data_IF_634760616743
#
_entry.id   IF_634760616743
#
_cell.length_a   1.000
_cell.length_b   1.000
_cell.length_c   1.000
_cell.angle_alpha   90.00
_cell.angle_beta   90.00
_cell.angle_gamma   90.00
#
_symmetry.space_group_name_H-M   'P 1'
#
loop_
_entity.id
_entity.type
_entity.pdbx_description
1 polymer ?
#
# COMPACT_ATOMS: atom_id res chain seq x y z
N UNK A 1 34.09 26.66 -25.16
CA UNK A 1 33.75 28.03 -24.34
C UNK A 1 32.08 28.33 -24.97
N UNK A 2 31.28 27.71 -24.09
CA UNK A 2 29.95 28.77 -24.06
C UNK A 2 29.20 28.09 -23.05
N UNK A 3 28.03 28.56 -22.68
CA UNK A 3 28.08 28.83 -20.71
C UNK A 3 26.60 27.64 -20.64
N UNK A 4 27.08 27.08 -19.11
CA UNK A 4 25.73 26.50 -19.02
C UNK A 4 24.88 27.14 -18.19
N UNK A 5 23.46 27.55 -18.83
CA UNK A 5 22.30 28.22 -18.73
C UNK A 5 21.41 27.64 -17.51
N UNK A 6 22.09 28.08 -15.95
CA UNK A 6 21.02 27.22 -14.64
C UNK A 6 19.76 28.36 -15.12
N UNK A 7 18.13 28.27 -15.40
CA UNK A 7 17.56 28.70 -14.56
C UNK A 7 15.77 27.88 -15.00
N UNK A 8 15.16 27.68 -14.30
CA UNK A 8 13.73 27.10 -14.23
C UNK A 8 13.09 26.34 -13.49
N UNK A 9 12.67 25.87 -12.11
CA UNK A 9 12.02 24.82 -11.58
C UNK A 9 11.76 25.49 -10.72
N UNK A 10 10.93 26.70 -10.57
CA UNK A 10 10.39 27.00 -8.91
C UNK A 10 9.10 27.10 -9.15
N UNK A 11 7.93 26.87 -8.33
CA UNK A 11 6.40 27.55 -8.60
C UNK A 11 5.46 26.32 -9.08
N UNK A 12 5.23 25.22 -8.89
CA UNK A 12 3.46 25.54 -9.31
C UNK A 12 2.61 24.58 -7.93
N UNK A 13 2.67 25.39 -6.52
CA UNK A 13 0.99 25.07 -6.34
C UNK A 13 0.82 24.13 -5.24
N UNK A 14 1.77 23.83 -4.02
CA UNK A 14 1.18 23.17 -3.12
C UNK A 14 -0.31 23.95 -2.97
N UNK A 15 -1.80 23.45 -2.85
CA UNK A 15 -2.72 23.87 -2.55
C UNK A 15 -3.89 22.58 -2.93
N UNK A 16 -3.83 21.63 -2.19
CA UNK A 16 -5.37 20.91 -2.45
C UNK A 16 -4.96 19.32 -1.54
N UNK A 17 -4.34 19.74 0.06
CA UNK A 17 -4.88 18.47 0.70
C UNK A 17 -5.36 19.08 2.16
N UNK A 18 -6.65 19.72 2.44
CA UNK A 18 -7.49 19.78 3.53
C UNK A 18 -8.08 18.82 3.95
N UNK A 19 -7.75 19.09 5.19
CA UNK A 19 -7.95 18.42 6.69
C UNK A 19 -8.74 17.27 6.63
N UNK A 20 -8.46 16.45 7.71
CA UNK A 20 -8.73 15.48 8.50
C UNK A 20 -9.81 16.07 9.66
N UNK A 21 -11.03 15.14 9.83
CA UNK A 21 -11.57 15.62 10.91
C UNK A 21 -10.81 15.13 12.29
N UNK A 22 -10.98 16.18 13.03
CA UNK A 22 -10.17 15.50 14.52
C UNK A 22 -11.56 15.34 15.30
N UNK A 23 -12.15 14.01 15.87
CA UNK A 23 -13.21 13.66 16.94
C UNK A 23 -12.39 14.38 18.19
N UNK A 24 -12.98 15.57 18.74
CA UNK A 24 -12.87 15.89 20.01
C UNK A 24 -13.61 15.50 20.29
N UNK A 25 -14.00 14.57 21.69
CA UNK A 25 -15.27 14.28 22.92
C UNK A 25 -15.26 15.71 23.92
N UNK A 26 -16.38 15.73 23.91
CA UNK A 26 -16.86 16.93 24.71
C UNK A 26 -17.91 15.69 25.50
N UNK A 27 -18.14 16.50 26.54
CA UNK A 27 -18.94 15.40 27.65
C UNK A 27 -19.87 16.95 27.99
N UNK A 28 -20.89 16.83 27.50
CA UNK A 28 -21.82 17.91 28.26
C UNK A 28 -23.25 16.87 29.15
N UNK A 29 -23.54 17.24 30.53
CA UNK A 29 -24.55 16.47 30.94
C UNK A 29 -25.71 17.64 30.82
N UNK A 30 -26.86 17.70 31.48
CA UNK A 30 -28.00 17.74 31.72
C UNK A 30 -29.02 17.66 30.37
N UNK A 31 -30.49 17.17 30.37
CA UNK A 31 -31.79 17.73 32.01
C UNK A 31 -32.20 16.76 31.96
N UNK A 32 -32.78 15.84 33.14
CA UNK A 32 -34.61 15.51 32.92
C UNK A 32 -35.59 16.02 32.15
N UNK A 33 -36.57 15.22 31.63
CA UNK A 33 -37.82 15.36 32.02
C UNK A 33 -38.48 14.15 31.51
N UNK A 34 -39.21 13.90 32.46
CA UNK A 34 -40.28 12.59 32.34
C UNK A 34 -41.78 12.68 31.30
N UNK A 35 -41.88 11.76 30.50
CA UNK A 35 -43.17 11.47 30.16
C UNK A 35 -43.13 10.10 29.82
N UNK A 36 -44.05 9.34 30.75
CA UNK A 36 -44.69 7.97 30.41
C UNK A 36 -45.12 7.66 29.47
N UNK A 37 -45.22 6.71 28.20
CA UNK A 37 -45.53 5.75 27.62
C UNK A 37 -45.47 4.30 27.49
N UNK A 38 -46.63 3.41 28.16
CA UNK A 38 -46.31 2.21 28.15
C UNK A 38 -46.88 1.35 26.82
N UNK A 39 -46.00 0.55 26.12
CA UNK A 39 -46.43 -0.20 24.77
C UNK A 39 -45.77 -1.36 24.65
N UNK A 40 -46.05 -2.48 24.53
CA UNK A 40 -44.90 -3.66 23.96
C UNK A 40 -44.86 -3.39 22.25
N UNK A 41 -43.95 -4.15 21.82
CA UNK A 41 -43.31 -5.37 20.95
C UNK A 41 -42.54 -5.75 20.09
N UNK A 42 -41.86 -7.03 20.54
CA UNK A 42 -40.79 -7.43 19.36
C UNK A 42 -39.22 -7.62 19.20
N UNK A 43 -39.00 -7.50 19.94
CA UNK A 43 -37.26 -7.91 19.69
C UNK A 43 -37.05 -8.94 18.39
N UNK A 44 -36.79 -8.00 17.71
CA UNK A 44 -35.67 -8.33 16.56
C UNK A 44 -34.14 -7.91 16.67
N UNK A 45 -33.46 -8.59 17.58
CA UNK A 45 -31.95 -8.13 16.88
C UNK A 45 -31.61 -8.26 15.91
N UNK A 46 -31.75 -7.27 15.28
CA UNK A 46 -30.75 -7.21 13.73
C UNK A 46 -29.54 -6.69 14.12
N UNK A 47 -28.74 -7.99 14.45
CA UNK A 47 -27.13 -7.88 14.03
C UNK A 47 -26.62 -7.00 12.70
N UNK A 48 -26.66 -5.44 12.97
CA UNK A 48 -26.29 -5.03 12.01
C UNK A 48 -24.94 -5.21 11.60
N UNK A 49 -23.90 -5.81 10.92
CA UNK A 49 -22.54 -6.17 10.60
C UNK A 49 -22.16 -5.00 10.60
N UNK A 50 -20.72 -4.68 11.49
CA UNK A 50 -20.34 -2.81 11.19
C UNK A 50 -19.89 -2.98 9.71
N UNK A 51 -20.99 -2.04 9.13
CA UNK A 51 -19.98 -1.43 7.99
C UNK A 51 -18.88 -0.62 7.65
N UNK A 52 -17.35 -1.69 8.43
CA UNK A 52 -16.57 -0.27 7.72
C UNK A 52 -17.02 -0.08 6.74
N UNK A 53 -16.30 1.03 6.51
CA UNK A 53 -16.30 1.78 5.23
C UNK A 53 -15.07 1.22 4.32
N UNK A 54 -15.41 0.39 3.63
CA UNK A 54 -14.73 0.30 3.08
C UNK A 54 -14.01 1.18 2.11
N UNK A 55 -12.85 1.74 2.02
CA UNK A 55 -11.84 2.96 1.15
C UNK A 55 -11.56 2.11 -0.12
N UNK A 56 -12.30 2.22 -1.42
CA UNK A 56 -11.94 2.10 -2.41
C UNK A 56 -11.33 3.63 -3.37
N UNK A 57 -10.17 3.00 -3.57
CA UNK A 57 -9.31 3.61 -4.90
C UNK A 57 -9.21 2.95 -5.90
N UNK A 58 -9.10 3.38 -6.97
CA UNK A 58 -9.75 3.23 -8.27
C UNK A 58 -8.20 3.42 -9.08
N UNK A 59 -8.24 3.62 -10.65
CA UNK A 59 -7.34 3.77 -11.41
C UNK A 59 -7.79 2.82 -12.63
N UNK A 60 -7.87 3.76 -13.76
CA UNK A 60 -8.32 2.27 -14.67
C UNK A 60 -9.46 1.67 -14.71
N UNK A 61 -9.57 0.69 -14.91
CA UNK A 61 -9.97 -1.02 -15.00
C UNK A 61 -10.06 -1.15 -13.50
N UNK A 62 -8.94 -0.73 -12.65
CA UNK A 62 -8.72 -1.27 -11.72
C UNK A 62 -8.89 -0.51 -10.08
N UNK A 63 -9.36 -1.31 -9.05
CA UNK A 63 -9.94 -0.83 -7.74
C UNK A 63 -9.22 -1.93 -6.49
N UNK A 64 -9.27 -1.18 -5.15
CA UNK A 64 -8.76 -2.28 -4.12
C UNK A 64 -9.58 -1.73 -2.99
N UNK A 65 -9.99 -2.99 -2.04
CA UNK A 65 -10.62 -2.67 -0.66
C UNK A 65 -9.50 -2.56 0.22
N UNK A 66 -9.52 -2.65 1.32
CA UNK A 66 -9.25 -2.58 2.58
C UNK A 66 -9.74 -3.27 3.48
N UNK A 67 -9.36 -3.45 4.30
CA UNK A 67 -9.91 -4.63 5.31
C UNK A 67 -8.56 -4.11 6.61
N UNK A 68 -8.85 -3.63 7.79
CA UNK A 68 -8.47 -3.49 8.90
C UNK A 68 -8.41 -5.35 9.36
N UNK A 69 -7.27 -5.68 9.50
CA UNK A 69 -7.22 -6.75 10.57
C UNK A 69 -6.86 -7.03 12.05
N UNK A 70 -6.34 -5.92 12.54
CA UNK A 70 -5.82 -5.34 13.76
C UNK A 70 -5.61 -3.73 13.36
N UNK A 71 -5.12 -3.05 14.41
CA UNK A 71 -4.60 -2.05 14.80
C UNK A 71 -3.50 -1.73 14.16
N UNK A 72 -2.69 -2.46 13.50
CA UNK A 72 -1.10 -2.27 12.87
C UNK A 72 -1.41 -3.65 11.96
N UNK A 73 -2.21 -3.95 11.29
CA UNK A 73 -2.53 -4.59 10.02
C UNK A 73 -3.41 -4.38 8.94
N UNK A 74 -2.89 -4.09 7.77
CA UNK A 74 -4.23 -3.58 7.25
C UNK A 74 -3.64 -4.33 5.49
N UNK A 75 -4.87 -5.50 5.32
CA UNK A 75 -5.12 -6.14 4.45
C UNK A 75 -6.14 -5.65 2.75
N UNK A 76 -5.04 -5.57 1.66
CA UNK A 76 -5.75 -5.47 0.27
C UNK A 76 -5.84 -6.56 -0.45
N UNK A 77 -7.70 -5.93 -1.32
CA UNK A 77 -7.73 -6.92 -1.87
C UNK A 77 -7.73 -5.99 -3.26
N UNK A 78 -7.65 -6.53 -4.62
CA UNK A 78 -7.73 -5.90 -5.93
C UNK A 78 -9.18 -6.22 -6.57
N UNK A 79 -8.98 -5.75 -7.49
CA UNK A 79 -10.17 -6.20 -8.34
C UNK A 79 -10.33 -5.41 -9.66
N UNK A 80 -11.47 -5.84 -10.39
CA UNK A 80 -11.51 -5.24 -11.75
C UNK A 80 -12.74 -4.44 -11.66
N UNK A 81 -13.02 -2.76 -12.08
CA UNK A 81 -13.92 -2.09 -11.68
C UNK A 81 -15.01 -2.41 -12.36
N UNK A 82 -15.11 -2.89 -13.94
CA UNK A 82 -16.13 -2.96 -14.65
C UNK A 82 -16.96 -4.32 -14.33
N UNK A 83 -16.81 -5.28 -13.59
CA UNK A 83 -17.44 -6.44 -13.28
C UNK A 83 -17.36 -6.86 -11.81
N UNK A 84 -16.77 -5.96 -10.83
CA UNK A 84 -16.08 -6.31 -9.29
C UNK A 84 -15.81 -7.73 -9.24
N UNK A 85 -14.78 -8.52 -10.41
CA UNK A 85 -14.20 -9.49 -9.86
C UNK A 85 -13.01 -9.66 -9.45
N UNK A 86 -12.46 -10.40 -8.59
CA UNK A 86 -10.99 -10.23 -8.22
C UNK A 86 -9.96 -10.33 -9.26
N UNK A 87 -9.22 -9.67 -9.09
CA UNK A 87 -7.73 -9.94 -9.70
C UNK A 87 -7.48 -11.26 -9.33
N UNK A 88 -6.95 -11.52 -9.66
CA UNK A 88 -5.95 -13.38 -9.32
C UNK A 88 -4.54 -12.72 -9.09
N UNK A 89 -4.03 -13.64 -8.55
CA UNK A 89 -1.95 -13.66 -8.64
C UNK A 89 -1.74 -14.06 -10.17
N UNK A 90 -2.35 -14.69 -10.91
CA UNK A 90 -2.17 -15.23 -12.68
C UNK A 90 -2.51 -14.20 -13.49
N UNK A 91 -3.75 -13.03 -13.01
CA UNK A 91 -4.04 -11.73 -13.55
C UNK A 91 -3.14 -11.21 -13.63
N UNK A 92 -2.03 -10.58 -12.27
CA UNK A 92 -1.02 -9.74 -12.27
C UNK A 92 -0.19 -10.28 -12.56
N UNK A 93 0.27 -11.61 -12.48
CA UNK A 93 1.58 -12.05 -13.24
C UNK A 93 1.57 -11.96 -14.68
N UNK A 94 0.26 -12.39 -15.96
CA UNK A 94 0.06 -11.60 -17.13
C UNK A 94 0.14 -10.11 -17.27
N UNK A 95 -0.75 -9.51 -16.50
CA UNK A 95 -0.54 -7.84 -16.58
C UNK A 95 0.73 -7.18 -16.36
N UNK A 96 1.84 -7.93 -15.40
CA UNK A 96 3.15 -7.50 -15.06
C UNK A 96 3.93 -8.07 -16.55
N UNK A 97 3.79 -8.69 -17.61
CA UNK A 97 4.17 -9.03 -18.32
C UNK A 97 4.75 -8.10 -19.94
N UNK A 98 3.35 -7.39 -19.71
CA UNK A 98 2.78 -6.82 -21.02
C UNK A 98 2.99 -5.57 -20.88
N UNK A 99 3.67 -4.47 -20.11
CA UNK A 99 4.24 -2.69 -20.52
C UNK A 99 2.97 -2.51 -21.20
N UNK A 100 1.74 -2.51 -20.69
CA UNK A 100 0.74 -1.90 -21.59
C UNK A 100 0.29 -0.45 -20.32
N UNK A 101 -0.77 -0.01 -20.83
CA UNK A 101 -1.47 1.44 -20.07
C UNK A 101 -2.08 0.77 -18.90
N UNK A 102 -2.89 -0.53 -19.22
CA UNK A 102 -3.00 -1.40 -18.09
C UNK A 102 -2.50 -1.54 -17.00
N UNK A 103 -1.23 -1.87 -17.54
CA UNK A 103 -0.02 -2.64 -16.47
C UNK A 103 0.35 -1.14 -15.87
N UNK A 104 0.56 0.17 -16.49
CA UNK A 104 0.72 1.01 -15.19
C UNK A 104 -0.23 1.62 -14.16
N UNK A 105 -1.41 1.79 -14.92
CA UNK A 105 -2.72 2.26 -13.80
C UNK A 105 -2.61 0.93 -13.05
N UNK A 106 -2.72 -0.14 -13.16
CA UNK A 106 -2.18 -1.16 -11.89
C UNK A 106 -0.95 -0.91 -10.90
N UNK A 107 0.10 -0.55 -11.64
CA UNK A 107 1.72 0.31 -10.92
C UNK A 107 1.02 1.16 -9.93
N UNK A 108 0.57 2.26 -10.78
CA UNK A 108 -0.06 3.29 -10.11
C UNK A 108 -1.10 2.69 -8.93
N UNK A 109 -1.56 2.33 -8.91
CA UNK A 109 -2.81 1.72 -7.84
C UNK A 109 -2.31 1.20 -6.97
N UNK A 110 -1.15 0.09 -7.49
CA UNK A 110 -0.03 -0.22 -6.24
C UNK A 110 0.91 0.59 -5.29
N UNK A 111 0.76 1.04 -5.89
CA UNK A 111 1.49 2.58 -5.63
C UNK A 111 0.99 3.59 -4.39
N UNK A 112 -0.31 3.55 -4.85
CA UNK A 112 -1.41 4.28 -4.13
C UNK A 112 -1.62 3.86 -2.65
N UNK A 113 -2.07 1.87 -2.98
CA UNK A 113 -2.21 1.25 -1.51
C UNK A 113 -1.03 1.25 -0.62
N UNK A 114 -0.04 1.45 -1.22
CA UNK A 114 1.54 0.87 -0.77
C UNK A 114 1.62 2.53 0.05
N UNK A 115 0.77 3.38 0.05
CA UNK A 115 1.00 5.11 0.61
C UNK A 115 0.47 4.90 1.25
N UNK A 116 0.87 5.29 2.79
CA UNK A 116 -0.14 5.87 3.83
C UNK A 116 1.27 6.35 4.55
N UNK A 117 0.77 7.60 5.46
CA UNK A 117 1.00 8.05 6.63
C UNK A 117 1.76 7.08 7.64
N UNK A 118 1.05 5.95 8.19
CA UNK A 118 1.57 4.78 8.79
C UNK A 118 2.73 4.02 8.30
N UNK A 119 3.25 4.09 7.27
CA UNK A 119 4.61 3.49 6.38
C UNK A 119 5.27 4.34 6.20
N UNK A 120 5.61 5.33 6.85
CA UNK A 120 6.34 6.98 6.48
C UNK A 120 7.56 5.91 7.48
N UNK A 121 7.52 5.43 8.22
CA UNK A 121 8.95 4.48 8.78
C UNK A 121 9.48 2.77 8.66
N UNK A 122 8.32 2.57 7.68
CA UNK A 122 9.05 1.50 7.07
C UNK A 122 7.78 0.36 6.83
N UNK A 123 7.46 -0.86 6.37
CA UNK A 123 6.24 -1.28 6.91
C UNK A 123 6.83 -2.99 6.27
N UNK A 124 6.08 -3.79 6.73
CA UNK A 124 6.60 -5.41 6.16
C UNK A 124 5.16 -5.46 4.95
N UNK A 125 5.80 -5.84 3.58
CA UNK A 125 4.32 -6.01 2.78
C UNK A 125 4.56 -7.75 2.92
N UNK A 126 3.25 -8.60 3.02
CA UNK A 126 3.85 -9.89 3.09
C UNK A 126 2.26 -10.22 1.94
N UNK A 127 2.62 -11.20 1.09
CA UNK A 127 1.48 -11.78 0.44
C UNK A 127 1.32 -13.44 0.69
N UNK A 128 0.28 -14.12 0.59
CA UNK A 128 0.16 -15.12 0.76
C UNK A 128 0.81 -16.29 0.02
N UNK A 129 1.18 -17.01 0.28
CA UNK A 129 2.26 -18.22 -0.11
C UNK A 129 1.07 -18.69 -1.97
N UNK A 130 2.49 -18.17 -2.73
CA UNK A 130 1.97 -18.47 -4.26
C UNK A 130 2.43 -20.01 -4.78
N UNK A 131 1.95 -20.93 -5.66
CA UNK A 131 2.21 -22.00 -6.19
C UNK A 131 1.39 -21.99 -7.56
N UNK A 132 1.88 -22.77 -8.60
CA UNK A 132 1.49 -23.13 -9.76
C UNK A 132 -0.11 -23.58 -9.42
N UNK A 133 -0.84 -24.17 -8.29
CA UNK A 133 -2.31 -24.35 -7.66
C UNK A 133 -2.76 -23.50 -6.94
N UNK A 134 -2.10 -22.35 -6.46
CA UNK A 134 -3.20 -21.36 -5.76
C UNK A 134 -2.52 -20.07 -6.83
N UNK A 135 -2.23 -19.79 -7.42
CA UNK A 135 -1.91 -18.16 -8.87
C UNK A 135 -3.67 -18.09 -9.18
N UNK A 136 -4.21 -18.79 -9.16
CA UNK A 136 -5.85 -18.30 -9.50
C UNK A 136 -6.77 -17.78 -7.85
N UNK A 137 -6.00 -18.10 -6.91
CA UNK A 137 -6.47 -17.28 -5.76
C UNK A 137 -6.21 -15.69 -6.33
N UNK A 138 -7.36 -15.04 -5.15
CA UNK A 138 -7.29 -13.54 -5.39
C UNK A 138 -5.78 -12.78 -4.76
N UNK A 139 -5.18 -12.12 -5.45
CA UNK A 139 -4.52 -11.30 -5.40
C UNK A 139 -4.64 -10.25 -4.29
N UNK A 140 -4.06 -10.99 -3.33
CA UNK A 140 -4.01 -9.87 -1.51
C UNK A 140 -3.08 -10.28 -1.29
N UNK A 141 -2.54 -8.79 -0.10
CA UNK A 141 -1.33 -8.62 0.59
C UNK A 141 -1.90 -8.07 1.54
N UNK A 142 -1.03 -8.10 3.02
CA UNK A 142 -0.66 -7.02 4.18
C UNK A 142 -0.13 -6.45 3.95
N UNK A 143 -0.23 -5.11 5.09
CA UNK A 143 0.74 -4.20 5.41
C UNK A 143 1.14 -4.08 6.79
N UNK A 144 2.26 -4.16 7.33
CA UNK A 144 2.56 -3.86 8.63
C UNK A 144 3.34 -2.66 9.16
N UNK A 145 3.09 -1.85 9.75
CA UNK A 145 4.17 -0.73 10.04
C UNK A 145 4.66 -1.10 11.09
N UNK A 146 5.97 -0.66 10.98
CA UNK A 146 7.11 -0.88 11.77
C UNK A 146 8.06 0.22 11.51
N UNK A 147 8.71 0.52 12.98
CA UNK A 147 10.09 1.25 13.63
C UNK A 147 11.19 1.00 13.13
N UNK A 148 11.08 -0.33 13.00
CA UNK A 148 12.22 -1.29 12.81
C UNK A 148 13.31 -1.01 11.35
N UNK A 149 12.76 -0.98 10.45
CA UNK A 149 12.93 -0.45 8.79
C UNK A 149 13.31 1.16 8.91
N UNK A 150 13.36 1.88 9.95
CA UNK A 150 13.78 3.51 10.06
C UNK A 150 15.19 3.35 10.04
N UNK A 151 15.88 3.04 9.74
CA UNK A 151 17.64 2.87 9.45
C UNK A 151 18.47 2.92 8.34
N UNK A 152 19.82 3.28 8.27
CA UNK A 152 20.41 3.25 7.22
C UNK A 152 20.83 1.93 6.47
N UNK A 153 20.98 2.21 4.96
CA UNK A 153 20.82 1.07 4.55
C UNK A 153 22.50 0.40 4.70
N UNK A 154 22.61 -0.52 4.80
CA UNK A 154 23.74 -1.45 4.80
C UNK A 154 24.14 -2.53 3.89
N UNK A 155 25.10 -2.21 2.62
CA UNK A 155 25.10 -2.77 1.71
C UNK A 155 26.17 -3.63 1.70
N UNK A 156 27.05 -3.81 3.01
CA UNK A 156 28.71 -4.11 2.47
C UNK A 156 28.43 -5.36 2.08
N UNK A 157 27.31 -5.95 2.99
CA UNK A 157 27.32 -7.82 2.02
C UNK A 157 26.93 -7.92 0.28
N UNK A 158 26.38 -6.80 0.04
CA UNK A 158 25.70 -7.33 -1.67
C UNK A 158 27.00 -6.50 -2.45
N UNK A 159 28.14 -5.73 -2.03
CA UNK A 159 29.10 -4.87 -2.76
C UNK A 159 29.30 -5.37 -4.29
N UNK A 160 29.62 -6.96 -4.13
CA UNK A 160 30.31 -7.47 -5.24
C UNK A 160 29.01 -7.41 -6.20
N UNK A 161 27.63 -7.45 -6.09
CA UNK A 161 26.64 -7.85 -6.59
C UNK A 161 26.05 -6.46 -7.46
N UNK A 162 26.51 -5.53 -6.38
CA UNK A 162 26.36 -3.91 -7.43
C UNK A 162 27.36 -3.51 -8.29
N UNK A 163 28.68 -3.93 -7.89
CA UNK A 163 29.61 -3.42 -9.32
C UNK A 163 29.66 -4.07 -10.08
N UNK A 164 28.55 -5.89 -10.41
CA UNK A 164 28.45 -6.58 -11.39
C UNK A 164 27.41 -5.66 -12.02
N UNK A 165 26.57 -4.75 -11.59
CA UNK A 165 25.22 -4.32 -12.37
C UNK A 165 25.31 -2.48 -11.91
N UNK A 166 26.65 -1.85 -12.03
CA UNK A 166 26.39 -0.44 -11.96
C UNK A 166 25.73 0.08 -12.96
N UNK A 167 25.82 -0.15 -13.92
CA UNK A 167 24.52 0.60 -14.88
C UNK A 167 23.50 0.37 -14.85
N UNK A 168 22.57 -0.11 -13.78
CA UNK A 168 21.59 -0.39 -13.72
C UNK A 168 20.95 0.19 -12.04
N UNK A 169 19.36 0.49 -12.16
CA UNK A 169 18.96 0.95 -11.06
C UNK A 169 18.39 -0.49 -10.07
N UNK A 170 18.46 -1.72 -10.49
CA UNK A 170 18.14 -3.05 -10.25
C UNK A 170 18.97 -3.79 -10.53
N UNK A 171 19.05 -4.67 -9.00
CA UNK A 171 20.01 -6.17 -9.88
C UNK A 171 18.80 -7.13 -8.48
N UNK A 172 19.56 -8.18 -9.18
CA UNK A 172 18.93 -9.49 -8.86
C UNK A 172 19.80 -10.51 -8.58
N UNK A 173 19.82 -11.77 -7.72
CA UNK A 173 20.67 -12.78 -7.21
C UNK A 173 20.49 -13.87 -6.51
N UNK A 174 20.73 -15.17 -6.54
CA UNK A 174 20.60 -15.57 -5.49
C UNK A 174 20.51 -15.20 -4.00
N UNK A 175 20.11 -15.61 -3.12
CA UNK A 175 20.44 -15.56 -1.50
C UNK A 175 21.62 -17.03 -1.40
N UNK A 176 22.44 -17.14 0.33
CA UNK A 176 23.27 -17.69 0.29
C UNK A 176 22.98 -19.45 0.13
N UNK A 177 21.92 -19.72 0.17
CA UNK A 177 21.19 -20.93 0.50
C UNK A 177 20.95 -21.35 -1.00
N UNK A 178 20.95 -20.93 -2.05
CA UNK A 178 20.32 -20.41 -3.65
C UNK A 178 18.75 -20.81 -3.89
N UNK A 179 18.09 -20.94 -2.61
CA UNK A 179 16.18 -21.48 -2.49
C UNK A 179 15.86 -19.55 -3.02
N UNK A 180 15.82 -18.45 -3.13
CA UNK A 180 15.29 -17.42 -2.89
C UNK A 180 16.39 -16.69 -3.70
N UNK A 181 15.37 -15.55 -5.03
CA UNK A 181 16.10 -14.41 -5.47
C UNK A 181 15.86 -13.33 -4.94
N UNK A 182 16.85 -12.79 -4.26
CA UNK A 182 16.91 -11.05 -4.05
C UNK A 182 16.92 -10.13 -4.78
N UNK A 183 15.82 -9.71 -4.92
CA UNK A 183 15.54 -8.26 -5.59
C UNK A 183 16.03 -6.78 -4.66
N UNK A 184 16.73 -5.99 -5.28
CA UNK A 184 17.68 -4.82 -4.49
C UNK A 184 18.16 -3.80 -5.60
N UNK A 185 17.66 -2.45 -5.02
CA UNK A 185 18.00 -1.45 -5.57
C UNK A 185 18.89 -1.12 -5.68
N UNK A 186 19.70 -0.70 -6.54
CA UNK A 186 20.98 0.20 -6.15
C UNK A 186 21.39 0.88 -5.03
N UNK A 187 22.69 1.37 -4.68
CA UNK A 187 22.27 2.45 -3.71
C UNK A 187 22.35 3.66 -4.69
N UNK A 188 21.96 4.66 -4.15
CA UNK A 188 21.86 5.84 -4.88
C UNK A 188 22.17 7.31 -4.01
N UNK A 189 23.14 7.89 -4.33
CA UNK A 189 23.63 8.83 -3.58
C UNK A 189 22.26 9.92 -3.13
N UNK A 190 21.98 10.25 -1.51
CA UNK A 190 20.86 10.93 -1.34
C UNK A 190 19.42 10.44 -0.90
N UNK A 191 19.57 8.98 -1.51
CA UNK A 191 18.25 8.15 -1.32
C UNK A 191 19.21 6.74 0.08
N UNK A 192 17.75 6.18 0.34
CA UNK A 192 17.76 5.10 1.42
C UNK A 192 16.78 4.17 1.00
N UNK A 193 16.91 3.14 0.89
CA UNK A 193 16.28 1.96 0.42
C UNK A 193 16.27 0.78 1.22
N UNK A 194 16.18 1.25 2.94
CA UNK A 194 15.71 0.62 4.02
C UNK A 194 14.61 0.08 4.15
N UNK A 195 13.75 0.49 3.43
CA UNK A 195 11.92 -0.32 2.84
C UNK A 195 11.30 0.04 1.78
N UNK A 196 10.57 -0.63 1.67
CA UNK A 196 9.57 -0.74 0.69
C UNK A 196 8.94 0.71 -0.28
N UNK A 197 8.47 1.55 0.96
CA UNK A 197 8.61 2.90 0.58
C UNK A 197 9.04 4.04 0.66
N UNK A 198 10.13 3.72 0.03
CA UNK A 198 11.22 4.94 -0.55
C UNK A 198 12.24 3.72 -1.89
N UNK A 199 11.57 2.89 -2.15
CA UNK A 199 12.07 2.45 -3.49
C UNK A 199 11.05 3.32 -4.39
#
# INVERSE_FOLDING_TARGET
>A
MSEFNKKNYQQRSSDKYSKRPKTGTEHTNLERTATDNSGNDDYKSTTTASSHPVYQERIGCFGYHIEELTSNKTKFKFYHTTNNEALTFENIFELLKHQTEDTSDFINLLKFALKSDEHTNGFFWECPPISKKSKHTAFEFVTIPTMELNRQENYSSFIEHFRKNSDKEVCSFHNLSGDAILIVPLPKSGKNFSHLANF
#
